data_IF_768648617773
#
_entry.id   IF_768648617773
#
_cell.length_a   1.000
_cell.length_b   1.000
_cell.length_c   1.000
_cell.angle_alpha   90.00
_cell.angle_beta   90.00
_cell.angle_gamma   90.00
#
_symmetry.space_group_name_H-M   'P 1'
#
loop_
_entity.id
_entity.type
_entity.pdbx_description
1 polymer ?
#
# COMPACT_ATOMS: atom_id res chain seq x y z
N UNK A 1 36.06 -20.47 -19.64
CA UNK A 1 36.12 -20.10 -21.30
C UNK A 1 34.54 -19.25 -21.54
N UNK A 2 34.91 -18.13 -21.80
CA UNK A 2 33.68 -17.43 -22.31
C UNK A 2 32.99 -17.96 -23.55
N UNK A 3 31.99 -18.35 -24.17
CA UNK A 3 31.39 -18.61 -25.27
C UNK A 3 31.58 -17.27 -26.22
N UNK A 4 32.00 -17.27 -27.89
CA UNK A 4 31.32 -16.30 -28.50
C UNK A 4 30.13 -15.76 -28.22
N UNK A 5 29.36 -14.66 -27.97
CA UNK A 5 28.34 -13.54 -28.25
C UNK A 5 27.87 -13.97 -29.54
N UNK A 6 26.74 -14.57 -29.45
CA UNK A 6 25.76 -15.27 -30.95
C UNK A 6 25.00 -13.62 -31.32
N UNK A 7 25.10 -13.62 -32.66
CA UNK A 7 25.00 -12.79 -33.86
C UNK A 7 23.52 -11.87 -33.15
N UNK A 8 23.35 -10.91 -32.42
CA UNK A 8 22.53 -10.19 -31.94
C UNK A 8 22.56 -9.63 -30.38
N UNK A 9 23.86 -10.22 -30.06
CA UNK A 9 24.02 -9.58 -28.30
C UNK A 9 24.90 -8.14 -28.62
N UNK A 10 24.62 -7.20 -27.77
CA UNK A 10 25.10 -6.04 -27.92
C UNK A 10 26.32 -6.29 -26.50
N UNK A 11 27.10 -7.42 -26.33
CA UNK A 11 28.35 -8.05 -25.77
C UNK A 11 28.01 -6.87 -24.05
N UNK A 12 26.91 -6.54 -23.43
CA UNK A 12 27.17 -5.36 -22.47
C UNK A 12 27.33 -6.77 -21.35
N UNK A 13 28.52 -5.55 -20.16
CA UNK A 13 28.30 -6.54 -19.25
C UNK A 13 27.34 -7.03 -18.58
N UNK A 14 27.54 -8.62 -17.81
CA UNK A 14 26.53 -9.05 -17.19
C UNK A 14 25.65 -8.61 -16.33
N UNK A 15 24.56 -8.66 -16.50
CA UNK A 15 23.41 -7.92 -15.09
C UNK A 15 23.27 -8.61 -14.00
N UNK A 16 24.56 -9.36 -13.26
CA UNK A 16 24.51 -9.67 -12.26
C UNK A 16 23.82 -9.05 -10.84
N UNK A 17 23.84 -8.34 -11.27
CA UNK A 17 22.84 -6.71 -9.89
C UNK A 17 21.07 -6.80 -10.11
N UNK A 18 20.97 -7.47 -11.45
CA UNK A 18 19.41 -7.68 -11.64
C UNK A 18 18.70 -8.62 -11.13
N UNK A 19 17.84 -7.80 -10.23
CA UNK A 19 17.31 -8.90 -9.52
C UNK A 19 15.35 -9.21 -10.51
N UNK A 20 15.40 -8.65 -11.66
CA UNK A 20 14.80 -8.97 -12.55
C UNK A 20 13.34 -7.65 -12.33
N UNK A 21 12.30 -8.04 -13.49
CA UNK A 21 11.46 -6.96 -13.45
C UNK A 21 11.06 -6.65 -12.25
N UNK A 22 10.20 -5.68 -11.66
CA UNK A 22 9.83 -4.76 -10.79
C UNK A 22 8.47 -5.42 -10.58
N UNK A 23 7.62 -5.69 -11.62
CA UNK A 23 6.17 -7.01 -11.71
C UNK A 23 6.31 -8.13 -11.62
N UNK A 24 7.95 -8.36 -11.43
CA UNK A 24 8.04 -10.39 -11.34
C UNK A 24 7.58 -11.23 -12.65
N UNK A 25 6.71 -11.92 -12.16
CA UNK A 25 6.41 -13.45 -12.99
C UNK A 25 5.06 -13.02 -13.91
N UNK A 26 4.61 -11.79 -13.07
CA UNK A 26 3.33 -11.27 -13.34
C UNK A 26 3.40 -10.35 -15.00
N UNK A 27 1.95 -10.14 -15.22
CA UNK A 27 1.98 -8.88 -16.51
C UNK A 27 2.26 -7.30 -16.04
N UNK A 28 3.06 -6.95 -16.81
CA UNK A 28 3.95 -5.84 -16.80
C UNK A 28 2.77 -4.87 -16.39
N UNK A 29 1.87 -5.04 -17.47
CA UNK A 29 0.77 -3.98 -17.64
C UNK A 29 0.01 -3.60 -16.07
N UNK A 30 -0.54 -5.24 -15.81
CA UNK A 30 -1.71 -5.14 -14.63
C UNK A 30 -0.78 -4.37 -13.65
N UNK A 31 0.83 -4.52 -13.46
CA UNK A 31 1.96 -3.91 -12.90
C UNK A 31 1.49 -2.54 -12.32
N UNK A 32 1.40 -2.19 -13.59
CA UNK A 32 1.59 -0.34 -13.59
C UNK A 32 0.43 0.13 -13.39
N UNK A 33 -0.94 -0.67 -14.32
CA UNK A 33 -2.02 -0.15 -13.84
C UNK A 33 -2.47 -0.31 -12.06
N UNK A 34 -2.46 -1.17 -11.50
CA UNK A 34 -2.46 -1.26 -10.12
C UNK A 34 -1.49 -0.09 -9.22
N UNK A 35 0.30 -0.03 -9.60
CA UNK A 35 0.79 1.12 -9.13
C UNK A 35 0.01 2.71 -9.31
N UNK A 36 -0.52 2.89 -10.65
CA UNK A 36 -1.00 3.96 -10.77
C UNK A 36 -2.19 4.71 -9.89
N UNK A 37 -3.37 3.45 -9.51
CA UNK A 37 -4.68 3.24 -9.04
C UNK A 37 -4.31 3.35 -7.49
N UNK A 38 -2.89 2.66 -6.99
CA UNK A 38 -2.46 2.65 -5.72
C UNK A 38 -1.95 4.23 -5.52
N UNK A 39 -1.28 4.81 -6.57
CA UNK A 39 -0.75 6.06 -5.97
C UNK A 39 -2.18 7.06 -5.91
N UNK A 40 -2.76 7.04 -7.27
CA UNK A 40 -3.67 8.06 -6.84
C UNK A 40 -4.91 7.55 -5.82
N UNK A 41 -4.90 6.53 -5.32
CA UNK A 41 -5.79 6.35 -4.16
C UNK A 41 -5.00 7.09 -2.63
N UNK A 42 -3.80 6.68 -2.89
CA UNK A 42 -2.49 7.56 -1.67
C UNK A 42 -2.10 8.99 -2.03
N UNK A 43 -2.56 9.08 -3.19
CA UNK A 43 -2.52 10.95 -3.61
C UNK A 43 -2.63 11.87 -2.06
N UNK A 44 -1.81 12.58 -1.68
CA UNK A 44 -2.03 13.07 -0.54
C UNK A 44 -3.43 14.37 -0.91
N UNK A 45 -4.07 13.90 0.14
CA UNK A 45 -5.89 14.65 0.60
C UNK A 45 -5.09 16.24 1.08
N UNK A 46 -6.00 17.04 0.32
CA UNK A 46 -5.71 18.64 1.22
C UNK A 46 -5.09 18.76 2.67
N UNK A 47 -4.34 19.62 3.16
CA UNK A 47 -3.93 19.40 4.35
C UNK A 47 -5.26 19.33 5.40
N UNK A 48 -6.54 20.65 5.18
CA UNK A 48 -7.52 20.45 6.09
C UNK A 48 -7.90 19.30 5.78
N UNK A 49 -8.31 18.23 4.97
CA UNK A 49 -8.53 16.61 5.33
C UNK A 49 -7.90 15.72 5.62
N UNK A 50 -6.71 15.90 5.45
CA UNK A 50 -5.72 14.97 6.63
C UNK A 50 -6.03 15.63 8.21
N UNK A 51 -6.02 16.83 8.15
CA UNK A 51 -6.70 17.42 9.39
C UNK A 51 -7.72 16.70 10.55
N UNK A 52 -8.73 16.92 9.42
CA UNK A 52 -10.24 16.11 9.64
C UNK A 52 -10.10 15.06 10.10
N UNK A 53 -9.53 13.99 9.22
CA UNK A 53 -9.13 12.40 9.16
C UNK A 53 -8.43 12.66 10.50
N UNK A 54 -7.68 12.89 10.72
CA UNK A 54 -6.74 12.84 11.78
C UNK A 54 -7.57 13.04 13.33
N UNK A 55 -8.38 14.09 13.79
CA UNK A 55 -9.58 14.61 14.74
C UNK A 55 -10.37 13.63 14.44
N UNK A 56 -11.18 12.74 13.13
CA UNK A 56 -11.90 12.00 13.66
C UNK A 56 -11.30 10.61 14.13
N UNK A 57 -10.27 10.13 13.25
CA UNK A 57 -9.69 9.15 14.24
C UNK A 57 -8.91 9.15 16.05
N UNK A 58 -8.98 10.41 16.04
CA UNK A 58 -8.27 10.51 17.66
C UNK A 58 -9.11 10.32 18.23
N UNK A 59 -10.91 10.92 18.01
CA UNK A 59 -12.00 10.44 18.52
C UNK A 59 -12.12 9.28 18.19
N UNK A 60 -12.14 8.23 17.54
CA UNK A 60 -12.37 6.92 17.55
C UNK A 60 -10.89 5.98 18.16
N UNK A 61 -10.24 6.61 18.34
CA UNK A 61 -8.78 6.11 19.12
C UNK A 61 -8.27 5.02 18.39
N UNK A 62 -8.59 5.32 16.88
CA UNK A 62 -7.51 5.17 15.75
C UNK A 62 -6.72 5.84 15.53
N UNK A 63 -5.87 5.05 14.50
CA UNK A 63 -4.33 5.31 13.54
C UNK A 63 -5.16 6.54 12.62
N UNK A 64 -4.61 7.52 12.02
CA UNK A 64 -4.63 7.88 10.81
C UNK A 64 -4.98 6.76 9.91
N UNK A 65 -4.30 5.92 9.37
CA UNK A 65 -3.55 4.82 8.76
C UNK A 65 -5.44 3.85 8.38
N UNK A 66 -5.81 3.70 9.46
CA UNK A 66 -6.75 2.81 10.05
C UNK A 66 -8.34 3.65 9.83
N UNK A 67 -8.45 4.78 10.43
CA UNK A 67 -9.25 5.61 9.42
C UNK A 67 -9.87 6.18 8.18
N UNK A 68 -8.34 5.77 7.70
CA UNK A 68 -8.29 6.42 6.05
C UNK A 68 -8.93 5.06 5.18
N UNK A 69 -7.93 3.60 5.86
CA UNK A 69 -8.59 2.82 5.14
C UNK A 69 -9.88 2.47 5.01
N UNK A 70 -10.54 2.79 6.17
CA UNK A 70 -12.22 2.99 5.99
C UNK A 70 -13.15 3.47 5.29
N UNK A 71 -12.24 4.66 4.55
CA UNK A 71 -12.45 5.54 3.67
C UNK A 71 -12.18 4.84 2.13
N UNK A 72 -11.14 4.75 2.10
CA UNK A 72 -10.39 4.17 0.70
C UNK A 72 -10.73 2.49 0.57
N UNK A 73 -11.16 1.54 1.21
CA UNK A 73 -11.64 0.11 0.97
C UNK A 73 -12.91 0.06 1.09
N UNK A 74 -13.66 0.79 1.84
CA UNK A 74 -14.92 0.40 2.13
C UNK A 74 -15.90 1.38 1.86
N UNK A 75 -15.69 2.38 1.13
CA UNK A 75 -16.24 3.94 1.00
C UNK A 75 -16.45 4.47 2.26
N UNK A 76 -16.43 4.43 3.63
CA UNK A 76 -17.68 4.47 5.10
C UNK A 76 -16.19 6.03 5.75
N UNK A 77 -17.35 6.90 5.87
CA UNK A 77 -16.58 7.64 6.91
C UNK A 77 -17.41 7.45 7.99
N UNK A 78 -16.65 6.92 9.26
CA UNK A 78 -16.70 6.80 10.57
C UNK A 78 -17.07 8.20 10.94
N UNK A 79 -18.43 8.14 12.01
CA UNK A 79 -19.00 8.92 13.01
C UNK A 79 -18.62 8.65 14.43
N UNK A 80 -18.91 9.50 15.27
CA UNK A 80 -18.65 8.81 16.74
C UNK A 80 -19.51 8.20 17.35
N UNK A 81 -20.30 7.64 16.19
CA UNK A 81 -21.57 6.47 16.94
C UNK A 81 -21.13 5.09 16.18
N UNK A 82 -20.35 5.15 15.66
CA UNK A 82 -19.39 4.30 15.06
C UNK A 82 -18.74 3.43 15.57
N UNK A 83 -18.64 3.41 17.42
CA UNK A 83 -17.66 3.05 18.64
C UNK A 83 -17.74 1.32 18.23
N UNK A 84 -18.59 0.50 17.92
CA UNK A 84 -18.29 -0.79 17.38
C UNK A 84 -17.10 -1.36 16.83
N UNK A 85 -17.78 -0.83 15.49
CA UNK A 85 -16.52 -0.62 14.62
C UNK A 85 -15.41 -0.11 14.65
N UNK A 86 -15.51 0.82 15.47
CA UNK A 86 -14.05 1.16 16.03
C UNK A 86 -13.00 0.44 17.00
N UNK A 87 -13.86 -0.18 17.71
CA UNK A 87 -13.69 -1.66 18.53
C UNK A 87 -12.96 -2.72 18.06
N UNK A 88 -13.79 -3.34 16.70
CA UNK A 88 -13.10 -4.03 16.15
C UNK A 88 -12.00 -4.18 15.41
N UNK A 89 -11.58 -2.65 14.75
CA UNK A 89 -10.76 -2.10 14.43
C UNK A 89 -9.25 -2.42 15.53
N UNK A 90 -9.49 -1.85 16.65
CA UNK A 90 -8.62 -1.88 17.53
C UNK A 90 -8.28 -3.01 17.63
N UNK A 91 -9.35 -4.34 18.48
CA UNK A 91 -8.89 -5.50 18.61
C UNK A 91 -8.49 -6.19 17.39
N UNK A 92 -8.50 -6.25 16.31
CA UNK A 92 -7.61 -6.67 15.33
C UNK A 92 -6.32 -5.83 15.19
N UNK A 93 -5.85 -4.60 15.63
CA UNK A 93 -4.64 -4.32 15.59
C UNK A 93 -4.16 -4.77 17.02
N UNK A 94 -4.53 -4.86 17.71
CA UNK A 94 -4.51 -6.38 18.98
C UNK A 94 -3.56 -7.04 18.58
N UNK A 95 -4.49 -8.02 18.62
CA UNK A 95 -4.51 -9.56 17.77
C UNK A 95 -3.14 -9.86 16.81
N UNK A 96 -3.18 -8.28 15.64
CA UNK A 96 -1.95 -8.63 15.48
C UNK A 96 -0.23 -8.26 15.22
N UNK A 97 -0.60 -7.23 16.65
CA UNK A 97 0.63 -7.60 17.48
C UNK A 97 0.92 -8.57 18.82
N UNK A 98 0.19 -9.61 18.78
CA UNK A 98 0.22 -10.82 20.00
C UNK A 98 0.39 -11.73 18.29
N UNK A 99 0.61 -11.44 17.46
CA UNK A 99 0.76 -12.93 16.81
C UNK A 99 2.43 -12.45 16.06
N UNK A 100 2.70 -11.40 16.15
CA UNK A 100 4.14 -11.18 15.66
C UNK A 100 5.34 -10.68 16.30
N UNK A 101 4.91 -11.12 18.32
CA UNK A 101 5.60 -11.29 19.35
C UNK A 101 5.88 -12.99 19.82
#
# INVERSE_FOLDING_TARGET
MRGRPKRGHNGGPPLDDYAGPPWGKGDAYKFLVWRKAHNNAWKAPSREVALMRLSKAERLGLTYEEYTLEILERGRHLQAEDGDRAAQIRARRRRSKDTSG
#
